data_IF_509464258923
#
_entry.id   IF_509464258923
#
_cell.length_a   1.000
_cell.length_b   1.000
_cell.length_c   1.000
_cell.angle_alpha   90.00
_cell.angle_beta   90.00
_cell.angle_gamma   90.00
#
_symmetry.space_group_name_H-M   'P 1'
#
loop_
_entity.id
_entity.type
_entity.pdbx_description
1 polymer ?
#
# COMPACT_ATOMS: atom_id res chain seq x y z
N UNK A 1 -15.12 -20.73 -17.62
CA UNK A 1 -13.67 -21.78 -18.01
C UNK A 1 -12.53 -20.57 -17.55
N UNK A 2 -12.09 -21.28 -16.74
CA UNK A 2 -11.17 -20.77 -15.97
C UNK A 2 -9.78 -21.47 -16.40
N UNK A 3 -9.41 -20.71 -16.96
CA UNK A 3 -7.59 -20.94 -17.71
C UNK A 3 -6.98 -21.12 -16.90
N UNK A 4 -6.75 -22.47 -16.54
CA UNK A 4 -5.49 -23.01 -15.86
C UNK A 4 -4.24 -22.52 -16.74
N UNK A 5 -3.97 -20.69 -16.53
CA UNK A 5 -2.63 -20.51 -16.92
C UNK A 5 -1.06 -21.52 -16.03
N UNK A 6 -1.20 -22.06 -17.12
CA UNK A 6 0.44 -22.98 -16.47
C UNK A 6 1.46 -21.96 -15.95
N UNK A 7 2.18 -22.54 -14.94
CA UNK A 7 3.01 -21.78 -14.30
C UNK A 7 4.53 -21.73 -15.82
N UNK A 8 4.11 -20.83 -16.59
CA UNK A 8 5.39 -20.34 -17.61
C UNK A 8 6.25 -19.98 -16.74
N UNK A 9 7.68 -20.50 -16.93
CA UNK A 9 9.04 -20.13 -16.04
C UNK A 9 8.98 -18.51 -16.46
N UNK A 10 8.56 -17.85 -15.75
CA UNK A 10 8.96 -16.32 -16.03
C UNK A 10 9.72 -15.55 -14.92
N UNK A 11 10.17 -14.52 -15.33
CA UNK A 11 10.91 -13.78 -14.43
C UNK A 11 9.97 -12.60 -13.69
N UNK A 12 9.66 -12.87 -12.46
CA UNK A 12 8.86 -12.19 -11.85
C UNK A 12 9.61 -10.74 -10.74
N UNK A 13 8.96 -9.63 -10.60
CA UNK A 13 9.81 -8.94 -9.98
C UNK A 13 8.75 -9.73 -8.30
N UNK A 14 9.99 -10.33 -7.68
CA UNK A 14 9.61 -10.45 -6.43
C UNK A 14 10.70 -10.49 -5.50
N UNK A 15 11.05 -9.53 -4.67
CA UNK A 15 11.82 -8.83 -3.90
C UNK A 15 11.84 -9.30 -2.91
N UNK A 16 12.87 -9.22 -1.82
CA UNK A 16 12.87 -9.53 -0.61
C UNK A 16 12.57 -8.89 0.35
N UNK A 17 12.31 -8.86 1.41
CA UNK A 17 12.19 -7.32 2.84
C UNK A 17 13.31 -6.24 2.61
N UNK A 18 14.17 -7.64 2.51
CA UNK A 18 16.19 -6.69 2.82
C UNK A 18 16.00 -5.62 1.27
N UNK A 19 15.62 -6.27 0.36
CA UNK A 19 15.78 -5.76 -0.98
C UNK A 19 14.79 -4.49 -1.49
N UNK A 20 13.43 -4.92 -0.78
CA UNK A 20 12.47 -3.99 -0.78
C UNK A 20 13.00 -2.27 -0.11
N UNK A 21 13.90 -2.89 1.24
CA UNK A 21 14.02 -1.50 1.83
C UNK A 21 15.63 -1.08 1.21
N UNK A 22 16.73 -1.71 1.12
CA UNK A 22 18.30 -1.35 0.71
C UNK A 22 17.92 -0.72 -0.85
N UNK A 23 17.56 -1.31 -1.68
CA UNK A 23 17.66 -1.77 -2.96
C UNK A 23 16.71 -0.75 -3.61
N UNK A 24 15.41 -0.39 -3.30
CA UNK A 24 14.08 0.19 -3.71
C UNK A 24 14.07 1.16 -2.70
N UNK A 25 13.65 1.43 -1.30
CA UNK A 25 13.38 2.73 -0.96
C UNK A 25 14.58 3.57 -0.52
N UNK A 26 15.50 2.86 0.16
CA UNK A 26 16.69 3.80 0.41
C UNK A 26 17.31 4.40 -0.71
N UNK A 27 17.81 3.17 -1.62
CA UNK A 27 17.85 4.41 -3.00
C UNK A 27 16.86 5.68 -3.70
N UNK A 28 15.38 4.96 -3.36
CA UNK A 28 14.47 6.37 -3.57
C UNK A 28 14.72 7.35 -2.63
N UNK A 29 14.76 6.99 -1.36
CA UNK A 29 15.15 8.35 -0.61
C UNK A 29 16.93 9.30 -0.65
N UNK A 30 17.74 8.50 -1.55
CA UNK A 30 18.79 8.78 -1.85
C UNK A 30 18.84 9.76 -3.67
N UNK A 31 17.51 9.81 -4.38
CA UNK A 31 17.71 10.11 -5.78
C UNK A 31 18.66 9.13 -6.66
N UNK A 32 19.03 8.21 -6.51
CA UNK A 32 19.35 6.89 -7.26
C UNK A 32 18.67 6.95 -8.54
N UNK A 33 19.05 7.06 -9.64
CA UNK A 33 18.30 6.79 -10.91
C UNK A 33 18.19 5.43 -11.33
N UNK A 34 17.40 4.42 -11.80
CA UNK A 34 17.67 3.00 -12.27
C UNK A 34 16.59 2.23 -11.83
N UNK A 35 17.22 2.21 -10.09
CA UNK A 35 16.25 0.88 -9.13
C UNK A 35 14.92 1.17 -9.26
N UNK A 36 14.34 2.29 -9.11
CA UNK A 36 13.15 3.46 -8.97
C UNK A 36 12.29 3.35 -10.17
N UNK A 37 12.97 2.70 -11.57
CA UNK A 37 11.62 3.04 -12.25
C UNK A 37 10.51 1.76 -12.40
N UNK A 38 10.49 0.63 -11.91
CA UNK A 38 9.32 -0.23 -11.79
C UNK A 38 8.55 0.22 -10.54
N UNK A 39 8.75 0.83 -9.50
CA UNK A 39 8.40 1.29 -8.23
C UNK A 39 7.52 2.29 -8.15
N UNK A 40 6.48 2.83 -8.71
CA UNK A 40 6.09 4.54 -9.38
C UNK A 40 5.62 4.93 -7.69
N UNK A 41 5.11 6.33 -7.80
CA UNK A 41 4.43 7.02 -6.56
C UNK A 41 3.04 6.80 -6.44
N UNK A 42 2.17 6.67 -5.24
CA UNK A 42 1.07 6.63 -5.55
C UNK A 42 0.76 6.83 -4.30
N UNK A 43 -0.34 7.63 -3.90
CA UNK A 43 -1.59 7.87 -2.61
C UNK A 43 -2.02 6.82 -2.45
N UNK A 44 -2.05 5.46 -2.52
CA UNK A 44 -2.47 4.26 -1.68
C UNK A 44 -3.66 4.88 -0.98
N UNK A 45 -3.67 5.68 -0.14
CA UNK A 45 -4.97 6.41 0.92
C UNK A 45 -6.19 6.78 0.18
N UNK A 46 -6.02 7.18 -1.03
CA UNK A 46 -6.47 7.94 -2.22
C UNK A 46 -7.90 7.42 -2.37
N UNK A 47 -8.03 6.41 -2.72
CA UNK A 47 -9.35 5.35 -2.69
C UNK A 47 -9.07 4.15 -2.16
N UNK A 48 -10.54 3.13 -2.11
CA UNK A 48 -10.52 2.29 -1.77
C UNK A 48 -9.38 1.12 -2.94
N UNK A 49 -9.04 0.05 -2.43
CA UNK A 49 -8.07 -0.85 -3.13
C UNK A 49 -8.40 -1.15 -4.48
N UNK A 50 -9.61 -1.28 -4.75
CA UNK A 50 -10.26 -1.84 -6.22
C UNK A 50 -10.79 -0.87 -6.99
N UNK A 51 -10.40 0.04 -6.37
CA UNK A 51 -10.99 1.64 -7.31
C UNK A 51 -9.28 2.69 -7.76
N UNK A 52 -8.12 2.00 -7.12
CA UNK A 52 -6.85 2.75 -6.90
C UNK A 52 -6.60 2.09 -8.87
N UNK A 53 -5.94 3.27 -9.25
CA UNK A 53 -5.52 3.12 -10.88
C UNK A 53 -4.30 2.15 -10.41
N UNK A 54 -4.23 0.98 -10.64
CA UNK A 54 -3.20 -0.02 -10.63
C UNK A 54 -2.25 -0.05 -11.99
N UNK A 55 -0.83 -0.03 -11.48
CA UNK A 55 0.28 0.09 -11.97
C UNK A 55 0.36 -1.45 -12.84
N UNK A 56 -0.38 -2.20 -13.94
CA UNK A 56 0.10 -3.02 -14.43
C UNK A 56 1.49 -3.86 -15.20
N UNK A 57 2.73 -3.17 -14.38
CA UNK A 57 4.16 -3.59 -15.06
C UNK A 57 4.01 -5.21 -15.36
N UNK A 58 5.15 -4.96 -16.54
CA UNK A 58 4.57 -6.41 -17.23
C UNK A 58 5.47 -7.35 -16.00
N UNK A 59 6.34 -7.38 -15.05
CA UNK A 59 7.30 -8.03 -14.23
C UNK A 59 6.51 -8.39 -12.93
N UNK A 60 5.27 -7.50 -12.61
CA UNK A 60 4.45 -7.57 -11.40
C UNK A 60 3.55 -8.63 -11.72
N UNK A 61 3.49 -9.53 -10.46
CA UNK A 61 2.44 -10.73 -10.51
C UNK A 61 1.02 -10.44 -11.07
N UNK A 62 0.07 -11.55 -10.82
CA UNK A 62 -1.15 -11.05 -10.96
C UNK A 62 -1.77 -10.73 -9.40
N UNK A 63 -2.43 -9.64 -9.55
CA UNK A 63 -2.95 -8.87 -8.11
C UNK A 63 -1.98 -8.19 -7.09
N UNK A 64 -0.68 -8.47 -7.60
CA UNK A 64 0.54 -7.62 -6.88
C UNK A 64 0.77 -6.21 -7.25
N UNK A 65 0.77 -5.43 -6.25
CA UNK A 65 1.21 -4.28 -6.87
C UNK A 65 2.40 -3.91 -5.83
N UNK A 66 3.12 -2.55 -6.26
CA UNK A 66 4.13 -2.58 -5.45
C UNK A 66 4.39 -0.83 -5.59
N UNK A 67 4.13 -0.59 -4.65
CA UNK A 67 3.90 1.63 -4.87
C UNK A 67 5.23 2.26 -3.81
N UNK A 68 4.99 3.15 -4.14
CA UNK A 68 5.85 4.42 -3.17
C UNK A 68 4.86 5.27 -2.90
N UNK A 69 4.90 5.41 -1.19
CA UNK A 69 3.78 6.67 -0.96
C UNK A 69 4.51 7.26 0.25
N UNK A 70 4.43 8.21 0.20
CA UNK A 70 4.14 9.36 1.26
C UNK A 70 3.45 8.52 2.61
N UNK A 71 4.57 8.68 3.68
CA UNK A 71 3.70 8.05 5.22
C UNK A 71 3.10 9.50 5.58
N UNK A 72 2.23 10.18 4.27
CA UNK A 72 1.32 11.15 4.76
C UNK A 72 -0.07 10.82 5.74
N UNK A 73 -0.11 11.99 7.09
CA UNK A 73 -0.89 11.69 7.53
C UNK A 73 -1.36 13.18 7.60
N UNK A 74 -2.92 12.76 7.15
CA UNK A 74 -4.16 13.44 7.52
C UNK A 74 -3.72 15.16 6.74
N UNK A 75 -4.39 15.01 5.37
CA UNK A 75 -4.45 16.07 4.02
C UNK A 75 -3.11 16.47 3.85
N UNK A 76 -3.39 16.84 2.43
CA UNK A 76 -2.34 17.42 1.24
C UNK A 76 -2.00 18.66 1.93
N UNK A 77 -2.42 19.61 3.40
CA UNK A 77 -1.87 20.35 3.38
C UNK A 77 -1.14 20.19 4.79
N UNK A 78 -0.68 19.02 5.56
CA UNK A 78 -0.52 18.75 6.50
C UNK A 78 0.81 17.65 6.37
N UNK A 79 1.41 17.54 5.28
CA UNK A 79 2.89 16.31 4.99
C UNK A 79 3.57 17.35 6.03
N UNK A 80 3.84 15.81 7.11
CA UNK A 80 5.01 16.03 7.59
C UNK A 80 4.76 16.44 9.58
N UNK A 81 3.13 16.45 9.75
CA UNK A 81 2.96 17.18 10.85
C UNK A 81 1.87 16.50 11.95
N UNK A 82 0.95 15.40 11.40
CA UNK A 82 0.29 13.96 12.00
C UNK A 82 0.84 13.31 13.13
N UNK A 83 0.32 12.73 14.10
CA UNK A 83 0.91 11.57 14.48
C UNK A 83 0.27 10.20 14.12
N UNK A 84 -1.29 10.35 13.04
CA UNK A 84 -1.64 9.02 12.99
C UNK A 84 -1.81 9.60 11.57
N UNK A 85 -1.67 8.10 10.61
CA UNK A 85 -1.78 7.84 9.20
C UNK A 85 -3.23 7.78 8.87
N UNK A 86 -3.39 8.23 7.58
CA UNK A 86 -4.74 8.56 7.13
C UNK A 86 -5.32 7.15 6.80
N UNK A 87 -5.84 6.40 7.44
CA UNK A 87 -6.43 4.72 6.81
C UNK A 87 -7.90 4.73 6.76
N UNK A 88 -8.52 5.87 6.76
CA UNK A 88 -9.85 5.85 6.53
C UNK A 88 -10.32 6.24 5.36
N UNK A 89 -10.77 5.71 4.17
CA UNK A 89 -10.94 6.53 2.72
C UNK A 89 -12.41 6.98 2.79
N UNK A 90 -13.12 7.91 3.00
CA UNK A 90 -14.62 8.83 3.41
C UNK A 90 -15.25 9.18 1.89
N UNK A 91 -15.07 8.90 0.69
CA UNK A 91 -15.37 9.81 -0.24
C UNK A 91 -16.09 9.06 -1.57
N UNK A 92 -16.72 9.15 -2.42
CA UNK A 92 -17.44 8.47 -3.50
C UNK A 92 -18.51 7.55 -2.93
N UNK A 93 -19.29 7.58 -4.26
CA UNK A 93 -20.76 6.47 -3.97
C UNK A 93 -20.08 5.21 -3.00
N UNK A 94 -21.50 5.02 -2.36
CA UNK A 94 -21.66 3.61 -1.67
C UNK A 94 -20.17 2.44 -1.66
N UNK A 95 -19.71 2.17 -2.76
CA UNK A 95 -18.86 1.21 -3.26
C UNK A 95 -17.36 1.81 -3.17
N UNK A 96 -16.93 3.01 -2.28
CA UNK A 96 -15.71 3.39 -2.35
C UNK A 96 -15.00 3.50 -0.45
N UNK A 97 -16.00 3.33 0.67
CA UNK A 97 -15.88 3.90 1.62
C UNK A 97 -15.28 2.55 2.47
N UNK A 98 -13.68 3.24 3.58
CA UNK A 98 -13.72 1.83 4.30
C UNK A 98 -12.19 2.21 5.23
N UNK A 99 -12.12 1.32 5.81
CA UNK A 99 -10.81 1.57 6.46
C UNK A 99 -9.67 0.58 6.30
N UNK A 100 -8.20 0.85 6.26
CA UNK A 100 -7.61 -0.07 6.90
C UNK A 100 -7.01 -0.47 8.07
N UNK A 101 -7.05 -1.49 8.93
CA UNK A 101 -6.88 -2.19 10.10
C UNK A 101 -5.19 -2.67 10.04
N UNK A 102 -4.06 -2.36 11.10
CA UNK A 102 -2.80 -3.24 11.36
C UNK A 102 -3.34 -4.58 11.44
N UNK A 103 -2.62 -5.55 10.73
CA UNK A 103 -2.72 -7.24 11.46
C UNK A 103 -1.33 -7.36 11.69
N UNK A 104 -0.35 -7.21 11.65
CA UNK A 104 1.08 -7.84 11.99
C UNK A 104 1.90 -6.24 11.93
N UNK A 105 2.87 -6.38 12.63
CA UNK A 105 4.41 -5.79 12.51
C UNK A 105 5.46 -6.30 13.24
N UNK A 106 6.43 -6.89 12.03
CA UNK A 106 7.52 -7.54 12.47
C UNK A 106 8.54 -6.08 12.06
N UNK A 107 9.39 -6.47 12.77
CA UNK A 107 11.13 -6.01 12.09
C UNK A 107 12.17 -6.99 11.58
N UNK A 108 12.32 -5.89 10.31
CA UNK A 108 13.27 -6.65 9.18
C UNK A 108 14.73 -6.19 9.63
N UNK A 109 15.07 -7.89 10.12
CA UNK A 109 16.97 -7.96 10.42
C UNK A 109 17.46 -8.43 9.15
N UNK A 110 18.23 -7.69 8.77
CA UNK A 110 19.32 -8.03 8.01
C UNK A 110 20.06 -9.21 8.56
N UNK A 111 20.50 -9.92 7.93
CA UNK A 111 21.07 -11.36 8.21
C UNK A 111 22.59 -11.45 8.71
N UNK A 112 22.88 -10.43 8.11
CA UNK A 112 24.58 -10.52 8.33
C UNK A 112 25.14 -9.55 9.31
N UNK A 113 24.73 -8.76 9.40
CA UNK A 113 24.85 -7.08 10.27
C UNK A 113 23.91 -7.44 11.53
N UNK A 114 22.83 -8.33 11.51
CA UNK A 114 22.04 -8.39 12.87
C UNK A 114 21.26 -7.36 13.03
N UNK A 115 21.17 -6.43 12.32
CA UNK A 115 20.67 -5.09 12.62
C UNK A 115 19.72 -4.85 12.38
N UNK A 116 18.66 -4.12 13.08
CA UNK A 116 17.56 -4.01 12.27
C UNK A 116 17.42 -3.19 11.26
N UNK A 117 17.09 -2.89 9.82
CA UNK A 117 17.11 -2.25 8.80
C UNK A 117 15.36 -1.84 8.33
N UNK A 118 14.22 -2.03 8.89
CA UNK A 118 12.96 -1.52 8.83
C UNK A 118 12.02 -2.28 9.18
N UNK A 119 10.93 -1.91 9.21
CA UNK A 119 9.59 -2.74 9.68
C UNK A 119 8.53 -3.08 8.59
N UNK A 120 8.31 -3.85 8.67
CA UNK A 120 7.02 -4.40 7.68
C UNK A 120 5.74 -4.83 8.36
N UNK A 121 4.59 -3.60 8.07
CA UNK A 121 3.49 -3.58 8.30
C UNK A 121 2.39 -4.47 7.37
N UNK A 122 1.77 -5.40 7.82
CA UNK A 122 0.34 -5.80 7.64
C UNK A 122 -0.73 -5.60 7.44
N UNK A 123 -1.71 -4.60 6.88
CA UNK A 123 -2.96 -4.02 6.69
C UNK A 123 -3.76 -4.98 6.21
N UNK A 124 -4.94 -4.93 6.42
CA UNK A 124 -6.38 -5.24 6.06
C UNK A 124 -7.32 -4.18 5.76
N UNK A 125 -7.88 -3.77 4.35
CA UNK A 125 -8.36 -2.37 4.07
C UNK A 125 -10.38 -3.62 4.54
N UNK A 126 -11.18 -2.74 5.36
CA UNK A 126 -12.51 -3.02 5.69
C UNK A 126 -13.31 -2.21 4.65
N UNK A 127 -14.26 -2.47 3.80
CA UNK A 127 -15.27 -2.01 2.91
C UNK A 127 -16.34 -1.47 4.57
N UNK A 128 -16.41 -0.61 4.09
CA UNK A 128 -17.95 0.29 5.60
C UNK A 128 -19.08 -0.13 4.26
N UNK A 129 -19.90 -0.62 5.16
CA UNK A 129 -21.67 -0.63 5.04
C UNK A 129 -22.08 0.73 5.65
N UNK A 130 -22.58 1.58 5.08
CA UNK A 130 -23.83 3.14 5.39
C UNK A 130 -24.40 2.32 6.16
N UNK A 131 -24.78 2.32 7.87
CA UNK A 131 -25.83 2.10 8.23
C UNK A 131 -26.54 3.62 8.20
N UNK A 132 -27.77 3.07 7.41
CA UNK A 132 -28.79 4.53 7.79
C UNK A 132 -29.25 4.99 8.93
N UNK A 133 -28.21 5.61 9.66
CA UNK A 133 -28.93 5.96 10.65
C UNK A 133 -30.63 6.91 10.79
N UNK A 134 -31.35 6.22 11.54
CA UNK A 134 -32.55 6.10 12.00
C UNK A 134 -32.84 7.71 12.54
N UNK A 135 -33.26 8.97 11.46
CA UNK A 135 -33.39 10.02 12.21
C UNK A 135 -33.91 10.02 13.03
N UNK A 136 -33.97 10.90 14.34
CA UNK A 136 -34.76 10.44 15.28
C UNK A 136 -35.50 12.06 15.38
N UNK A 137 -36.91 12.22 14.46
CA UNK A 137 -37.65 12.99 14.18
C UNK A 137 -37.88 13.26 16.00
N UNK A 138 -37.61 14.42 16.17
CA UNK A 138 -37.76 15.30 17.40
C UNK A 138 -38.75 15.63 17.07
N UNK A 139 -40.42 15.63 17.72
CA UNK A 139 -41.70 16.50 18.27
C UNK A 139 -41.15 17.41 19.19
#
# INVERSE_FOLDING_TARGET
>A
MSGNRKEDGGIFFNPSDKELIEHYLDHKLKGIKGANDIIVDKDVYAKAPWLLDHNNHPLFMTDVWYYFTTRTQISEKKIGRGKNSKRRITGGDNDGCGSWKPNTTEDIIDKETRKIIGTKKTLTFTKSKKTKKQQKTGE
#
